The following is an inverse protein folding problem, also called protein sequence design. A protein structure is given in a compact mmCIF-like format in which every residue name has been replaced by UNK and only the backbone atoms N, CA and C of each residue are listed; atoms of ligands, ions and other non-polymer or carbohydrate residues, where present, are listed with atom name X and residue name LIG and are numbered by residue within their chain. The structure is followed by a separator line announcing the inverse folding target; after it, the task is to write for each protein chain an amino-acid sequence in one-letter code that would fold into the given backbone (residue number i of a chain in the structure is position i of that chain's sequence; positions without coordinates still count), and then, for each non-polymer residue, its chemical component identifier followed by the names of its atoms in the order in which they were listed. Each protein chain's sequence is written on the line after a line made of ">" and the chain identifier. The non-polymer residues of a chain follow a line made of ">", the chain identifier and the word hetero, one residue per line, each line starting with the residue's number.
data_IF_044269177864
#
_entry.id   IF_044269177864
#
_cell.length_a   1.000
_cell.length_b   1.000
_cell.length_c   1.000
_cell.angle_alpha   90.00
_cell.angle_beta   90.00
_cell.angle_gamma   90.00
#
_symmetry.space_group_name_H-M   'P 1'
#
loop_
_entity.id
_entity.type
_entity.pdbx_description
1 polymer ?
#
# COMPACT_ATOMS: atom_id res chain seq x y z
N UNK A 1 -13.61 31.98 -1.63
CA UNK A 1 -12.55 30.37 -1.60
C UNK A 1 -13.21 29.92 -0.52
N UNK A 2 -13.81 28.35 -1.04
CA UNK A 2 -14.33 27.58 0.04
C UNK A 2 -13.33 26.96 1.20
N UNK A 3 -13.68 27.36 1.86
CA UNK A 3 -12.87 26.86 3.30
C UNK A 3 -12.96 25.60 2.94
N UNK A 4 -12.12 24.71 2.48
CA UNK A 4 -12.67 22.71 2.18
C UNK A 4 -12.63 22.57 4.18
N UNK A 5 -13.97 22.01 4.37
CA UNK A 5 -13.66 21.39 5.62
C UNK A 5 -12.74 20.01 5.53
N UNK A 6 -11.84 20.72 6.42
CA UNK A 6 -10.60 20.05 6.47
C UNK A 6 -10.69 18.46 7.09
N UNK A 7 -11.84 18.44 7.97
CA UNK A 7 -12.11 17.24 8.65
C UNK A 7 -12.95 16.17 7.84
N UNK A 8 -13.62 16.95 6.65
CA UNK A 8 -14.35 16.22 5.72
C UNK A 8 -13.76 14.47 5.27
N UNK A 9 -13.89 13.37 5.34
CA UNK A 9 -13.55 12.25 5.84
C UNK A 9 -13.71 11.84 3.59
N UNK A 10 -12.44 11.22 3.65
CA UNK A 10 -12.01 10.54 1.85
C UNK A 10 -11.85 8.99 1.69
N UNK A 11 -12.55 8.26 1.17
CA UNK A 11 -12.39 6.95 0.60
C UNK A 11 -11.26 6.79 0.35
N UNK A 12 -9.90 5.97 1.02
CA UNK A 12 -8.46 5.98 0.38
C UNK A 12 -8.11 4.21 0.42
N UNK A 13 -9.13 3.60 1.25
CA UNK A 13 -9.44 2.13 0.56
C UNK A 13 -10.60 1.54 1.18
N UNK A 14 -11.08 0.49 0.30
CA UNK A 14 -11.86 -0.29 -0.06
C UNK A 14 -11.82 -1.86 1.43
N UNK A 15 -12.73 -1.99 1.49
CA UNK A 15 -12.49 -3.58 2.51
C UNK A 15 -11.56 -4.43 1.52
N UNK A 16 -11.91 -4.81 0.49
CA UNK A 16 -10.74 -6.01 0.20
C UNK A 16 -9.60 -5.42 0.06
N UNK A 17 -9.32 -4.17 -0.40
CA UNK A 17 -7.80 -3.76 -0.25
C UNK A 17 -7.27 -3.60 1.23
N UNK A 18 -7.76 -3.27 2.60
CA UNK A 18 -8.00 -3.78 3.71
C UNK A 18 -7.29 -5.22 3.84
N UNK A 19 -8.61 -6.01 3.83
CA UNK A 19 -7.92 -7.42 4.19
C UNK A 19 -6.70 -8.00 3.16
N UNK A 20 -6.77 -7.49 1.90
CA UNK A 20 -5.42 -8.41 1.09
C UNK A 20 -4.21 -7.58 2.19
N UNK A 21 -4.17 -6.65 2.11
CA UNK A 21 -2.96 -5.59 3.16
C UNK A 21 -2.92 -6.71 4.95
N UNK A 22 -3.91 -6.73 5.05
CA UNK A 22 -3.94 -7.12 6.83
C UNK A 22 -3.67 -8.60 6.60
N UNK A 23 -4.34 -9.77 5.82
CA UNK A 23 -4.17 -10.56 5.61
C UNK A 23 -2.51 -10.98 5.14
N UNK A 24 -1.74 -10.25 4.11
CA UNK A 24 -0.47 -10.58 3.42
C UNK A 24 0.17 -10.43 5.01
N UNK A 25 0.50 -9.05 5.22
CA UNK A 25 0.88 -8.56 6.64
C UNK A 25 0.96 -9.50 8.54
N UNK A 26 -0.03 -10.07 8.11
CA UNK A 26 -0.24 -11.29 9.25
C UNK A 26 0.71 -12.55 8.65
N UNK A 27 0.53 -13.18 7.58
CA UNK A 27 1.15 -14.09 7.00
C UNK A 27 2.87 -14.14 6.84
N UNK A 28 3.01 -12.74 6.54
CA UNK A 28 4.70 -11.88 6.48
C UNK A 28 5.29 -11.87 7.43
N UNK A 29 4.43 -11.58 8.46
CA UNK A 29 5.29 -11.60 10.01
C UNK A 29 5.20 -12.70 11.28
N UNK A 30 4.23 -13.80 10.66
CA UNK A 30 4.42 -15.23 11.00
C UNK A 30 5.77 -16.02 10.67
N UNK A 31 5.82 -15.53 8.89
CA UNK A 31 7.17 -15.96 8.29
C UNK A 31 7.93 -15.34 8.77
N UNK A 32 8.31 -13.77 8.88
CA UNK A 32 9.42 -13.40 9.47
C UNK A 32 9.76 -14.17 11.17
N UNK A 33 8.59 -13.94 11.79
CA UNK A 33 9.12 -14.63 13.18
C UNK A 33 9.62 -16.22 13.04
N UNK A 34 8.85 -17.03 12.70
CA UNK A 34 9.30 -18.38 12.61
C UNK A 34 10.50 -18.74 11.63
N UNK A 35 10.75 -17.12 10.54
CA UNK A 35 12.46 -17.49 9.75
C UNK A 35 12.98 -17.30 11.10
N UNK A 36 13.06 -16.27 11.82
CA UNK A 36 13.93 -15.87 13.18
C UNK A 36 14.18 -17.05 13.61
N UNK A 37 13.63 -17.82 14.17
CA UNK A 37 13.13 -18.75 15.28
C UNK A 37 14.15 -19.52 14.02
N UNK A 38 13.72 -20.52 13.19
CA UNK A 38 14.87 -21.20 12.67
C UNK A 38 16.01 -20.78 12.31
N UNK A 39 16.29 -19.46 12.32
CA UNK A 39 17.64 -19.10 11.54
C UNK A 39 18.64 -19.20 13.09
N UNK A 40 17.92 -18.78 14.22
CA UNK A 40 18.76 -18.91 15.33
C UNK A 40 18.63 -20.34 16.23
N UNK A 41 19.87 -21.16 16.03
CA UNK A 41 20.14 -22.40 16.63
C UNK A 41 19.17 -22.41 18.32
N UNK A 42 19.44 -21.79 19.26
CA UNK A 42 19.00 -21.93 20.18
C UNK A 42 17.76 -21.79 20.51
N UNK A 43 16.68 -21.17 19.53
CA UNK A 43 15.40 -21.40 19.29
C UNK A 43 14.91 -22.61 18.46
N UNK A 44 15.68 -23.11 18.14
CA UNK A 44 15.41 -24.28 17.18
C UNK A 44 15.78 -25.67 18.19
N UNK A 45 16.37 -25.33 18.84
CA UNK A 45 17.47 -27.21 19.28
C UNK A 45 16.41 -27.32 19.86
N UNK A 46 15.31 -27.07 21.03
CA UNK A 46 14.06 -28.11 21.65
C UNK A 46 13.68 -28.82 20.36
N UNK A 47 13.54 -29.97 20.34
CA UNK A 47 13.14 -30.64 19.59
C UNK A 47 11.10 -30.55 19.23
N UNK A 48 11.09 -30.39 20.15
CA UNK A 48 9.40 -29.90 19.87
C UNK A 48 8.81 -28.43 19.24
N UNK A 49 10.16 -27.46 19.45
CA UNK A 49 9.74 -26.04 18.88
C UNK A 49 9.84 -26.44 17.20
N UNK A 50 10.87 -27.43 16.83
CA UNK A 50 11.35 -27.11 15.33
C UNK A 50 10.14 -27.83 14.64
N UNK A 51 9.58 -28.76 14.87
CA UNK A 51 8.62 -29.36 14.25
C UNK A 51 7.13 -28.56 14.48
N UNK A 52 6.66 -28.14 14.82
CA UNK A 52 6.01 -26.98 14.89
C UNK A 52 6.18 -25.85 13.97
N UNK A 53 7.55 -25.08 14.30
CA UNK A 53 7.98 -23.84 13.66
C UNK A 53 7.86 -24.21 12.05
N UNK A 54 8.44 -25.37 11.57
CA UNK A 54 8.72 -25.71 10.15
C UNK A 54 7.56 -25.96 10.00
N UNK A 55 6.74 -26.63 9.74
CA UNK A 55 5.33 -26.56 8.95
C UNK A 55 4.45 -24.98 9.42
N UNK A 56 4.71 -24.13 10.37
CA UNK A 56 3.75 -22.84 10.04
C UNK A 56 4.18 -22.21 9.17
N UNK A 57 5.65 -22.11 9.44
CA UNK A 57 6.65 -21.21 8.82
C UNK A 57 6.30 -21.68 6.80
N UNK A 58 6.24 -22.85 6.77
CA UNK A 58 5.90 -23.24 5.33
C UNK A 58 4.48 -23.12 4.58
N UNK A 59 3.72 -23.22 5.82
CA UNK A 59 2.54 -22.78 5.60
C UNK A 59 1.58 -21.68 5.01
N UNK A 60 2.73 -20.67 5.78
CA UNK A 60 2.46 -19.38 5.84
C UNK A 60 2.96 -19.01 4.81
N UNK A 61 4.20 -19.17 3.86
CA UNK A 61 4.81 -19.09 3.01
C UNK A 61 4.18 -19.80 1.85
N UNK A 62 3.66 -20.77 1.48
CA UNK A 62 2.40 -21.33 0.87
C UNK A 62 1.06 -20.65 0.79
N UNK A 63 0.83 -19.72 1.42
CA UNK A 63 -0.36 -19.10 1.51
C UNK A 63 -0.29 -17.71 1.08
N UNK A 64 1.04 -17.39 1.67
CA UNK A 64 1.13 -15.46 1.23
C UNK A 64 0.89 -14.93 0.18
N UNK A 65 1.08 -15.86 -0.91
CA UNK A 65 0.39 -15.04 -2.72
C UNK A 65 -1.56 -15.11 -2.28
N UNK A 66 -1.96 -15.90 -1.40
CA UNK A 66 -3.51 -15.84 -1.57
C UNK A 66 -4.32 -15.24 -1.40
N UNK A 67 -4.03 -14.12 -0.65
CA UNK A 67 -4.89 -13.01 -0.22
C UNK A 67 -4.67 -12.08 -1.52
N UNK A 68 -3.01 -11.64 -2.29
CA UNK A 68 -3.24 -10.69 -3.22
C UNK A 68 -3.59 -11.32 -4.51
N UNK A 69 -3.81 -12.90 -4.88
CA UNK A 69 -4.51 -13.50 -6.00
C UNK A 69 -6.30 -13.45 -5.49
N UNK A 70 -6.91 -13.68 -4.48
CA UNK A 70 -8.20 -13.20 -4.07
C UNK A 70 -8.84 -11.85 -4.59
N UNK A 71 -7.96 -10.59 -4.22
CA UNK A 71 -7.58 -9.49 -4.26
C UNK A 71 -7.63 -9.11 -5.57
N UNK A 72 -7.57 -9.76 -6.51
CA UNK A 72 -7.26 -9.64 -8.40
C UNK A 72 -8.74 -9.60 -8.58
N UNK A 73 -9.20 -10.02 -8.20
CA UNK A 73 -11.29 -10.27 -8.06
C UNK A 73 -11.61 -8.59 -7.94
N UNK A 74 -11.63 -8.22 -6.73
CA UNK A 74 -11.58 -6.79 -6.63
C UNK A 74 -11.12 -5.72 -7.67
N UNK A 75 -11.70 -5.12 -8.33
CA UNK A 75 -11.49 -3.73 -9.52
C UNK A 75 -10.96 -2.83 -9.17
N UNK A 76 -10.86 -2.29 -7.47
CA UNK A 76 -10.43 -1.46 -6.62
C UNK A 76 -8.77 -1.91 -6.41
N UNK A 77 -8.88 -3.10 -5.99
CA UNK A 77 -7.52 -3.73 -5.68
C UNK A 77 -6.79 -4.02 -7.07
N UNK A 78 -7.23 -4.28 -8.40
CA UNK A 78 -6.48 -3.97 -9.45
C UNK A 78 -6.30 -2.91 -9.90
N UNK A 79 -6.60 -1.77 -9.44
CA UNK A 79 -6.56 -0.44 -9.93
C UNK A 79 -5.55 0.60 -8.75
N UNK A 80 -5.54 -0.11 -7.92
CA UNK A 80 -4.06 0.12 -7.15
C UNK A 80 -3.31 -0.66 -7.36
N UNK A 81 -3.05 -1.78 -7.79
CA UNK A 81 -2.05 -2.55 -8.50
C UNK A 81 -1.51 -1.96 -9.64
N UNK A 82 -1.92 -0.98 -10.50
CA UNK A 82 -1.87 -0.41 -11.61
C UNK A 82 -1.40 0.73 -11.12
N UNK A 83 -1.55 1.26 -10.16
CA UNK A 83 -1.13 3.15 -9.29
C UNK A 83 -0.20 2.05 -9.30
N UNK A 84 0.35 1.10 -7.93
CA UNK A 84 1.88 1.09 -7.69
C UNK A 84 3.04 0.48 -8.84
N UNK A 85 2.32 -0.36 -9.89
CA UNK A 85 3.03 -0.59 -11.13
C UNK A 85 3.62 0.61 -11.88
N UNK A 86 2.86 1.77 -11.66
CA UNK A 86 3.33 3.01 -12.74
C UNK A 86 4.10 3.79 -12.09
N UNK A 87 5.47 3.70 -12.74
CA UNK A 87 6.33 4.70 -11.84
C UNK A 87 6.18 5.96 -13.27
N UNK A 88 6.55 6.78 -12.93
CA UNK A 88 6.35 8.53 -13.69
C UNK A 88 7.76 9.41 -13.34
N UNK A 89 7.79 10.31 -13.89
CA UNK A 89 8.54 11.56 -14.08
C UNK A 89 8.65 12.31 -12.40
N UNK A 90 7.25 11.73 -12.20
CA UNK A 90 6.67 12.69 -10.77
C UNK A 90 7.97 11.88 -9.10
N UNK A 91 7.87 10.60 -9.50
CA UNK A 91 8.38 9.79 -8.28
C UNK A 91 9.41 10.09 -8.80
N UNK A 92 10.51 10.21 -9.86
CA UNK A 92 12.14 10.26 -9.93
C UNK A 92 12.36 12.04 -9.34
N UNK A 93 10.86 12.94 -9.10
CA UNK A 93 11.45 14.30 -8.45
C UNK A 93 11.58 13.50 -6.87
N UNK A 94 10.13 12.96 -6.32
CA UNK A 94 9.96 12.86 -5.39
C UNK A 94 11.33 12.27 -4.51
N UNK A 95 12.07 10.96 -5.40
CA UNK A 95 13.00 10.47 -4.68
C UNK A 95 14.27 11.36 -4.59
N UNK A 96 14.34 12.61 -5.47
CA UNK A 96 15.57 13.42 -5.61
C UNK A 96 15.30 14.79 -4.49
N UNK A 97 14.19 14.70 -4.04
CA UNK A 97 13.85 15.94 -3.26
C UNK A 97 14.56 16.13 -2.20
N UNK A 98 14.95 16.56 -1.48
CA UNK A 98 15.05 17.36 -0.07
C UNK A 98 13.76 17.36 0.63
N UNK A 99 13.14 18.30 0.44
CA UNK A 99 11.69 18.67 0.66
C UNK A 99 10.70 17.72 0.18
N UNK A 100 11.09 16.96 0.25
CA UNK A 100 9.66 15.77 -0.19
C UNK A 100 8.51 15.68 0.67
N UNK A 101 9.14 15.61 1.90
CA UNK A 101 7.68 15.88 2.87
C UNK A 101 7.77 17.10 3.71
N UNK A 102 7.88 18.19 2.77
CA UNK A 102 7.53 19.74 3.31
C UNK A 102 6.29 19.89 2.68
N UNK A 103 5.78 20.80 4.06
CA UNK A 103 4.24 21.22 4.00
C UNK A 103 4.28 22.70 3.85
N UNK A 104 3.50 23.57 3.07
CA UNK A 104 3.39 24.41 2.92
C UNK A 104 1.87 25.10 2.78
N UNK A 105 1.36 25.81 3.74
CA UNK A 105 -0.04 25.81 3.85
C UNK A 105 -0.85 25.01 4.21
N UNK A 106 -0.64 24.02 4.74
CA UNK A 106 -1.06 23.05 5.19
C UNK A 106 -1.37 21.65 3.68
N UNK A 107 -0.32 22.51 2.61
CA UNK A 107 -0.55 21.44 1.30
C UNK A 107 0.88 21.11 0.91
N UNK A 108 0.99 19.50 0.85
CA UNK A 108 2.26 19.02 0.19
C UNK A 108 2.94 19.81 -0.77
N UNK A 109 4.08 20.29 -0.64
CA UNK A 109 4.78 21.00 -2.07
C UNK A 109 5.25 20.07 -3.36
N UNK A 110 5.52 18.78 -3.28
CA UNK A 110 5.73 17.68 -4.18
C UNK A 110 4.31 17.17 -4.70
N UNK A 111 3.71 17.14 -5.96
CA UNK A 111 2.57 16.79 -6.51
C UNK A 111 2.62 15.22 -6.02
N UNK A 112 1.69 14.47 -5.14
CA UNK A 112 2.17 13.33 -5.09
C UNK A 112 0.90 12.74 -5.03
N UNK A 113 0.50 11.44 -6.00
CA UNK A 113 -1.07 10.96 -6.46
C UNK A 113 -1.00 9.54 -5.16
N UNK A 114 -2.00 9.18 -5.54
CA UNK A 114 -2.73 7.87 -4.33
C UNK A 114 -1.65 7.27 -3.77
N UNK A 115 -0.42 6.69 -4.19
CA UNK A 115 0.80 6.47 -3.41
C UNK A 115 2.13 7.45 -3.84
N UNK A 116 3.09 7.00 -3.23
CA UNK A 116 4.08 7.87 -3.32
C UNK A 116 5.04 7.29 -3.84
N UNK A 117 6.39 7.82 -4.60
CA UNK A 117 7.30 6.31 -4.24
C UNK A 117 8.13 6.07 -3.54
N UNK A 118 8.42 6.25 -2.50
CA UNK A 118 8.48 5.40 -1.53
C UNK A 118 7.91 4.13 -1.15
N UNK A 119 6.35 4.90 -1.32
CA UNK A 119 5.33 3.10 -1.30
C UNK A 119 5.45 2.44 -2.52
N UNK A 120 5.63 2.86 -3.76
CA UNK A 120 5.66 2.38 -5.00
C UNK A 120 6.80 0.96 -4.39
N UNK A 121 8.12 1.65 -4.61
CA UNK A 121 9.11 0.73 -4.39
C UNK A 121 9.53 -0.16 -3.06
N UNK A 122 8.72 0.45 -2.27
CA UNK A 122 8.20 -0.95 -0.96
C UNK A 122 7.41 -1.80 -1.45
N UNK A 123 6.22 -1.56 -2.14
CA UNK A 123 5.43 -2.36 -2.80
C UNK A 123 6.20 -3.43 -3.73
N UNK A 124 6.83 -2.61 -4.49
CA UNK A 124 7.40 -3.50 -5.67
C UNK A 124 8.91 -4.36 -5.38
N UNK A 125 9.35 -3.82 -4.52
CA UNK A 125 10.62 -4.67 -3.49
C UNK A 125 9.53 -6.19 -2.56
N UNK A 126 8.73 -5.77 -2.38
CA UNK A 126 7.86 -6.67 -1.12
C UNK A 126 7.58 -7.88 -2.17
N UNK A 127 6.80 -7.22 -3.47
CA UNK A 127 6.13 -8.29 -4.36
C UNK A 127 6.95 -9.51 -5.25
N UNK A 128 8.20 -8.47 -5.34
CA UNK A 128 9.17 -9.29 -5.92
C UNK A 128 10.36 -9.89 -5.13
N UNK A 129 10.15 -9.98 -3.83
CA UNK A 129 10.90 -10.51 -2.74
C UNK A 129 10.52 -11.62 -2.07
N UNK A 130 9.01 -11.85 -1.73
CA UNK A 130 7.40 -12.52 -1.97
C UNK A 130 7.78 -13.40 -2.96
N UNK A 131 7.87 -13.49 -4.10
CA UNK A 131 7.92 -14.01 -5.28
C UNK A 131 9.45 -14.78 -5.16
N UNK A 132 10.06 -14.33 -4.95
CA UNK A 132 11.79 -15.11 -5.09
C UNK A 132 11.65 -16.02 -3.77
N UNK A 133 10.87 -15.27 -2.61
CA UNK A 133 10.75 -16.23 -1.32
C UNK A 133 10.02 -17.49 -1.84
N UNK A 134 9.15 -17.55 -2.08
CA UNK A 134 8.33 -18.53 -2.27
C UNK A 134 8.70 -19.67 -3.43
N UNK A 135 9.46 -19.11 -4.29
CA UNK A 135 10.56 -20.10 -5.43
C UNK A 135 11.29 -20.87 -4.45
N UNK A 136 12.50 -19.60 -3.68
CA UNK A 136 13.66 -20.67 -2.44
C UNK A 136 12.91 -21.35 -2.00
N UNK A 137 11.58 -21.33 -0.89
CA UNK A 137 11.17 -21.75 0.02
C UNK A 137 10.60 -23.30 -0.39
N UNK A 138 10.02 -22.95 -1.77
CA UNK A 138 9.71 -24.68 -2.51
C UNK A 138 10.79 -25.36 -2.85
N UNK A 139 11.54 -24.66 -2.90
CA UNK A 139 13.14 -25.81 -3.68
C UNK A 139 13.83 -25.93 -1.98
N UNK A 140 13.75 -25.72 -0.53
CA UNK A 140 14.08 -26.09 0.62
C UNK A 140 12.88 -26.73 0.96
N UNK A 141 11.57 -26.71 0.57
CA UNK A 141 10.78 -27.76 1.35
C UNK A 141 10.79 -29.23 -0.02
N UNK A 142 11.11 -29.11 -0.61
CA UNK A 142 11.21 -30.40 -2.19
C UNK A 142 12.39 -31.04 -2.00
N UNK A 143 12.86 -31.79 -2.53
CA UNK A 143 14.22 -32.31 -3.10
C UNK A 143 14.62 -31.80 -3.95
N UNK A 144 16.02 -30.80 -4.32
CA UNK A 144 15.79 -30.17 -5.54
C UNK A 144 17.56 -30.25 -5.78
N UNK A 145 17.95 -30.13 -6.48
CA UNK A 145 19.73 -30.08 -6.37
C UNK A 145 20.04 -28.69 -6.34
N UNK A 146 19.54 -27.61 -7.02
CA UNK A 146 20.02 -26.18 -6.68
C UNK A 146 19.51 -25.74 -5.29
N UNK A 147 19.20 -26.49 -4.27
CA UNK A 147 19.30 -26.16 -2.40
C UNK A 147 19.82 -25.67 -1.85
N UNK A 148 21.31 -25.52 -1.71
CA UNK A 148 21.89 -24.49 -1.48
C UNK A 148 22.18 -23.22 -1.68
N UNK A 149 22.03 -23.25 -3.24
CA UNK A 149 21.84 -21.94 -3.49
C UNK A 149 20.42 -20.89 -3.42
N UNK A 150 19.59 -22.28 -3.51
CA UNK A 150 17.93 -21.73 -2.84
C UNK A 150 18.29 -20.95 -1.27
N UNK A 151 18.60 -21.71 -0.51
CA UNK A 151 19.33 -21.31 0.91
C UNK A 151 19.98 -20.25 1.13
N UNK A 152 20.94 -19.78 0.51
CA UNK A 152 21.80 -18.71 0.46
C UNK A 152 20.92 -17.54 0.24
N UNK A 153 19.95 -17.49 -1.02
CA UNK A 153 19.08 -16.42 -1.67
C UNK A 153 18.14 -16.04 -0.59
N UNK A 154 17.55 -17.07 -0.20
CA UNK A 154 16.46 -17.21 1.18
C UNK A 154 16.71 -16.69 2.12
N UNK A 155 17.84 -16.86 2.81
CA UNK A 155 18.61 -16.19 4.11
C UNK A 155 18.86 -14.96 3.73
N UNK A 156 19.54 -14.57 3.18
CA UNK A 156 19.95 -13.23 2.98
C UNK A 156 18.63 -12.31 2.18
N UNK A 157 17.87 -12.70 1.57
CA UNK A 157 16.48 -11.84 1.56
C UNK A 157 15.57 -11.80 2.31
N UNK A 158 15.72 -12.91 3.19
CA UNK A 158 14.89 -12.46 4.78
C UNK A 158 15.38 -11.60 5.56
N UNK A 159 16.57 -11.28 5.52
CA UNK A 159 17.42 -10.13 6.29
C UNK A 159 17.06 -8.67 5.59
N UNK A 160 17.27 -8.89 4.12
CA UNK A 160 16.64 -7.47 3.98
C UNK A 160 14.93 -7.52 4.02
N UNK A 161 13.99 -8.25 3.31
CA UNK A 161 12.91 -7.90 3.68
C UNK A 161 12.52 -7.78 5.60
N UNK A 162 13.52 -8.10 6.93
CA UNK A 162 13.46 -7.88 7.99
C UNK A 162 13.55 -6.40 8.05
N UNK A 163 14.39 -5.78 7.65
CA UNK A 163 14.85 -4.32 7.34
C UNK A 163 13.80 -3.11 6.12
N UNK A 164 13.15 -3.76 5.59
CA UNK A 164 12.27 -2.95 4.90
C UNK A 164 10.87 -3.13 5.53
N UNK A 165 10.74 -4.19 6.23
CA UNK A 165 9.37 -4.43 6.85
C UNK A 165 9.53 -3.46 8.24
N UNK A 166 10.62 -3.33 8.24
CA UNK A 166 10.78 -2.56 10.12
C UNK A 166 10.63 -1.25 9.20
N UNK A 167 11.11 -0.86 8.46
CA UNK A 167 11.31 0.48 7.65
C UNK A 167 9.28 0.94 7.10
N UNK A 168 8.98 0.07 7.07
CA UNK A 168 7.36 0.30 6.56
C UNK A 168 6.60 0.54 7.88
N UNK A 169 7.07 -0.53 8.96
CA UNK A 169 6.66 -0.20 10.08
C UNK A 169 6.51 0.93 10.75
N UNK A 170 8.03 1.79 10.98
CA UNK A 170 8.44 2.81 11.29
C UNK A 170 7.61 3.67 10.50
N UNK A 171 7.56 3.71 9.28
CA UNK A 171 7.04 4.89 8.72
C UNK A 171 5.58 4.91 9.01
N UNK A 172 4.48 3.66 9.33
CA UNK A 172 3.00 3.68 9.40
C UNK A 172 2.90 4.52 11.02
N UNK A 173 3.46 4.06 11.79
CA UNK A 173 3.48 3.85 13.13
C UNK A 173 3.78 5.77 13.78
N UNK A 174 4.48 6.64 12.56
CA UNK A 174 4.62 8.18 12.77
C UNK A 174 3.63 8.71 12.02
N UNK A 175 2.72 7.73 11.45
CA UNK A 175 1.23 8.70 10.82
C UNK A 175 0.26 8.17 11.00
N UNK A 176 -0.45 8.59 12.08
CA UNK A 176 -1.48 8.35 12.58
C UNK A 176 -3.00 8.72 11.13
N UNK A 177 -2.87 9.21 10.27
CA UNK A 177 -3.65 9.68 9.55
C UNK A 177 -3.58 8.14 8.56
N UNK A 178 -2.18 7.67 8.18
CA UNK A 178 -2.07 6.33 7.35
C UNK A 178 -3.12 5.30 7.81
N UNK A 179 -2.32 5.48 9.57
CA UNK A 179 -2.73 4.29 10.27
C UNK A 179 -4.63 4.05 10.26
N UNK A 180 -5.19 5.08 10.36
CA UNK A 180 -6.49 5.11 10.07
C UNK A 180 -6.75 4.61 9.09
N UNK A 181 -6.23 5.14 7.97
CA UNK A 181 -6.56 5.26 6.80
C UNK A 181 -6.48 3.51 6.38
N UNK A 182 -5.51 2.79 6.76
CA UNK A 182 -5.61 1.25 6.60
C UNK A 182 -6.40 0.21 7.68
N UNK A 183 -6.79 0.95 8.87
CA UNK A 183 -7.47 0.23 9.57
C UNK A 183 -9.23 0.89 9.13
N UNK A 184 -9.72 1.84 8.83
CA UNK A 184 -10.94 2.31 8.44
C UNK A 184 -11.36 2.50 7.40
N UNK A 185 -10.42 2.68 6.20
CA UNK A 185 -10.44 2.80 4.98
C UNK A 185 -10.40 4.20 4.58
N UNK A 186 -10.75 5.25 5.59
CA UNK A 186 -11.43 6.49 5.23
C UNK A 186 -9.78 7.56 6.44
N UNK A 187 -9.60 8.56 5.31
CA UNK A 187 -8.74 9.66 5.93
C UNK A 187 -9.16 11.06 5.89
N UNK A 188 -8.55 12.04 6.37
CA UNK A 188 -9.12 13.36 6.45
C UNK A 188 -8.72 14.16 5.09
N UNK A 189 -9.10 14.72 4.50
CA UNK A 189 -9.21 16.01 3.16
C UNK A 189 -7.84 16.43 4.10
N UNK A 190 -7.69 17.30 4.88
CA UNK A 190 -6.06 17.79 5.14
C UNK A 190 -5.09 17.10 5.43
N UNK A 191 -5.05 15.49 6.19
CA UNK A 191 -4.28 14.52 5.61
C UNK A 191 -3.91 14.03 4.19
N UNK A 192 -4.74 14.18 3.25
CA UNK A 192 -4.78 13.94 1.98
C UNK A 192 -4.01 14.84 1.59
N UNK A 193 -4.22 16.18 1.98
CA UNK A 193 -3.87 17.75 1.29
C UNK A 193 -2.16 18.27 1.59
N UNK A 194 -2.25 17.01 3.10
CA UNK A 194 -0.86 17.09 3.14
C UNK A 194 0.12 15.74 3.10
N UNK A 195 0.15 14.94 2.44
CA UNK A 195 1.07 13.69 2.22
C UNK A 195 0.19 13.22 0.50
N UNK A 196 -0.92 13.70 -0.03
CA UNK A 196 -1.06 13.23 -1.30
C UNK A 196 -1.70 14.24 -1.92
N UNK A 197 -1.09 15.26 -2.28
CA UNK A 197 -2.00 16.78 -2.66
C UNK A 197 -2.64 16.17 -4.08
N UNK A 198 -1.63 15.74 -4.75
CA UNK A 198 -2.06 15.48 -6.21
C UNK A 198 -3.91 14.22 -6.53
N UNK A 199 -3.80 13.52 -5.83
CA UNK A 199 -4.43 12.74 -5.07
C UNK A 199 -5.96 13.12 -4.45
N UNK A 200 -5.78 14.76 -3.85
CA UNK A 200 -6.56 14.96 -2.99
C UNK A 200 -7.50 16.16 -3.97
N UNK A 201 -6.69 16.47 -4.87
CA UNK A 201 -7.44 17.46 -6.15
C UNK A 201 -7.92 16.17 -7.03
N UNK A 202 -7.77 15.08 -7.32
CA UNK A 202 -8.32 14.76 -8.31
C UNK A 202 -10.11 14.51 -8.17
N UNK A 203 -10.59 14.84 -9.43
CA UNK A 203 -11.97 15.14 -9.62
C UNK A 203 -13.05 13.40 -8.64
N UNK A 204 -11.84 12.05 -9.56
CA UNK A 204 -12.55 11.02 -8.93
C UNK A 204 -12.23 10.72 -7.40
N UNK A 205 -11.57 11.57 -6.32
CA UNK A 205 -11.62 11.00 -4.93
C UNK A 205 -12.53 10.81 -4.45
N UNK A 206 -13.06 9.69 -3.76
CA UNK A 206 -14.73 9.25 -3.12
C UNK A 206 -14.68 9.80 -1.90
N UNK A 207 -15.43 11.21 -2.42
CA UNK A 207 -15.59 11.68 -1.25
C UNK A 207 -16.23 13.33 -1.32
N UNK A 208 -17.30 13.41 -1.94
CA UNK A 208 -18.51 14.19 -1.53
C UNK A 208 -18.98 15.56 -2.40
N UNK A 209 -19.65 15.00 -3.28
CA UNK A 209 -20.74 16.33 -3.36
C UNK A 209 -21.76 16.01 -4.35
N UNK A 210 -22.70 14.61 -3.89
CA UNK A 210 -24.15 15.22 -5.21
C UNK A 210 -25.11 15.26 -4.12
N UNK A 211 -24.81 16.86 -4.29
CA UNK A 211 -26.13 18.01 -3.58
C UNK A 211 -25.46 19.70 -4.42
N UNK A 212 -25.73 19.50 -5.76
CA UNK A 212 -25.77 20.94 -6.36
C UNK A 212 -25.95 20.93 -7.69
N UNK A 213 -26.90 20.80 -8.16
CA UNK A 213 -26.91 21.02 -9.52
C UNK A 213 -27.98 21.71 -10.22
N UNK A 214 -28.76 22.09 -9.34
CA UNK A 214 -30.45 22.31 -9.34
C UNK A 214 -30.12 24.06 -9.36
N UNK A 215 -29.45 25.12 -10.41
CA UNK A 215 -29.86 26.36 -10.37
C UNK A 215 -29.57 26.81 -11.54
N UNK A 216 -29.83 27.64 -12.88
CA UNK A 216 -29.18 27.90 -14.09
C UNK A 216 -30.27 27.75 -15.42
N UNK A 217 -31.68 28.53 -15.29
CA UNK A 217 -32.61 28.25 -16.34
C UNK A 217 -33.46 29.56 -15.99
N UNK A 218 -33.16 31.02 -15.90
CA UNK A 218 -33.33 32.08 -15.81
C UNK A 218 -33.98 32.30 -17.42
N UNK A 219 -35.47 32.08 -18.28
CA UNK A 219 -35.26 32.34 -19.38
C UNK A 219 -35.75 33.70 -18.97
N UNK A 220 -34.76 34.95 -19.81
CA UNK A 220 -35.07 36.08 -20.35
C UNK A 220 -36.03 35.86 -21.52
N UNK A 221 -36.94 35.97 -21.91
CA UNK A 221 -37.73 36.50 -22.99
C UNK A 221 -37.87 38.06 -23.43
N UNK A 222 -36.58 38.57 -23.83
CA UNK A 222 -36.72 39.99 -24.50
C UNK A 222 -36.87 39.74 -26.02
N UNK A 223 -37.94 40.35 -26.22
CA UNK A 223 -38.85 40.79 -27.51
C UNK A 223 -38.28 41.61 -27.96
N UNK A 224 -38.08 41.29 -29.98
CA UNK A 224 -37.75 42.20 -30.32
C UNK A 224 -39.09 42.57 -31.19
N UNK A 225 -39.39 44.20 -31.77
CA UNK A 225 -40.27 44.54 -32.34
C UNK A 225 -40.31 44.47 -33.93
N UNK A 226 -41.32 44.25 -34.41
CA UNK A 226 -41.25 44.15 -35.78
C UNK A 226 -41.45 46.05 -36.33
N UNK A 227 -40.43 46.10 -37.25
CA UNK A 227 -41.04 47.43 -38.15
C UNK A 227 -41.66 47.36 -39.08
N UNK A 228 -42.31 48.32 -39.20
CA UNK A 228 -42.99 48.59 -40.89
C UNK A 228 -43.78 48.02 -41.45
#
# INVERSE_FOLDING_TARGET
>A
MHRLDGRALLVRFTLAERWVHHLTALLMLACLATAFMLYIPAFATTAGHREIIKPVHIYCGLLLPVPTLLGLVSRAFRRDLGALNRFGPHDARWLRSGRRRAVVDGRGVVPVGKFNAGQKLNAAFTAGAALVMFGTGAMLTWPDPWRTGATFVHDWLFLAIVVVTLGHLWEALRDPGALRGMATGRVTRSWAARHHAAWSDAPDAPGGSGADGGSGGRRVRGGRRRTS
#
